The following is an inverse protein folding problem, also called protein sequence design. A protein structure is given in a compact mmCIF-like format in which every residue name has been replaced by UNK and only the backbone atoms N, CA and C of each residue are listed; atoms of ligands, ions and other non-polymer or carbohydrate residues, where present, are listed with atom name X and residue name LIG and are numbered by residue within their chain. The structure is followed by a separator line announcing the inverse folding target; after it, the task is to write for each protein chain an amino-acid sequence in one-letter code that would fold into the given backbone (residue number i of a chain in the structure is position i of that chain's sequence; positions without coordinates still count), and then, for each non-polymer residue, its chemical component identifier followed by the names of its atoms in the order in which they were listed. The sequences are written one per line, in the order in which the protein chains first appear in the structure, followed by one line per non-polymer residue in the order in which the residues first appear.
data_IF_769758033908
#
_entry.id   IF_769758033908
#
_cell.length_a   1.000
_cell.length_b   1.000
_cell.length_c   1.000
_cell.angle_alpha   90.00
_cell.angle_beta   90.00
_cell.angle_gamma   90.00
#
_symmetry.space_group_name_H-M   'P 1'
#
loop_
_entity.id
_entity.type
_entity.pdbx_description
1 polymer ?
#
# COMPACT_ATOMS: atom_id res chain seq x y z
N UNK A 1 5.69 -8.28 -9.78
CA UNK A 1 6.58 -8.46 -9.25
C UNK A 1 6.64 -8.35 -7.96
N UNK A 2 7.30 -9.18 -7.04
CA UNK A 2 7.64 -8.36 -5.58
C UNK A 2 9.12 -8.77 -5.50
N UNK A 3 9.57 -7.77 -4.54
CA UNK A 3 11.22 -7.47 -4.35
C UNK A 3 11.00 -7.04 -2.97
N UNK A 4 11.52 -7.90 -1.50
CA UNK A 4 11.79 -7.61 -0.90
C UNK A 4 11.49 -9.17 0.02
N UNK A 5 11.61 -9.00 1.63
CA UNK A 5 11.76 -9.77 2.27
C UNK A 5 10.55 -10.86 2.43
N UNK A 6 10.71 -12.21 2.99
CA UNK A 6 9.87 -13.54 2.92
C UNK A 6 10.02 -13.90 4.56
N UNK A 7 8.90 -14.61 4.72
CA UNK A 7 9.03 -15.42 5.97
C UNK A 7 9.35 -16.68 5.56
N UNK A 8 9.15 -17.65 6.76
CA UNK A 8 9.71 -19.08 6.30
C UNK A 8 8.79 -20.13 5.43
N UNK A 9 7.38 -19.42 5.32
CA UNK A 9 6.30 -19.63 4.49
C UNK A 9 6.25 -19.40 3.02
N UNK A 10 7.36 -18.57 2.79
CA UNK A 10 7.26 -18.00 1.89
C UNK A 10 6.18 -16.60 1.06
N UNK A 11 5.84 -16.52 2.73
CA UNK A 11 4.50 -15.44 2.18
C UNK A 11 5.63 -13.92 2.52
N UNK A 12 5.39 -13.05 1.83
CA UNK A 12 5.78 -11.91 2.25
C UNK A 12 5.46 -11.10 3.15
N UNK A 13 6.83 -10.61 4.10
CA UNK A 13 6.95 -10.38 5.16
C UNK A 13 7.79 -9.14 5.35
N UNK A 14 7.89 -8.14 6.08
CA UNK A 14 8.81 -6.80 6.51
C UNK A 14 8.69 -6.49 5.41
N UNK A 15 9.14 -5.15 5.13
CA UNK A 15 10.06 -4.40 3.64
C UNK A 15 10.08 -4.91 2.37
N UNK A 16 8.71 -4.46 1.82
CA UNK A 16 8.92 -4.93 0.09
C UNK A 16 8.24 -4.11 -1.11
N UNK A 17 8.75 -3.84 -2.30
CA UNK A 17 8.13 -3.56 -3.02
C UNK A 17 6.64 -4.20 -3.85
N UNK A 18 5.86 -4.23 -4.31
CA UNK A 18 5.31 -5.17 -5.22
C UNK A 18 4.62 -3.89 -6.71
N UNK A 19 5.08 -4.37 -7.42
CA UNK A 19 4.31 -4.39 -8.85
C UNK A 19 3.53 -5.32 -9.22
N UNK A 20 1.91 -4.34 -9.25
CA UNK A 20 0.53 -5.06 -9.38
C UNK A 20 0.46 -5.33 -11.43
N UNK A 21 -0.37 -6.64 -11.64
CA UNK A 21 -0.40 -6.56 -13.16
C UNK A 21 -1.27 -5.32 -13.83
N UNK A 22 -1.62 -4.32 -12.92
CA UNK A 22 -2.46 -3.33 -13.28
C UNK A 22 -1.29 -1.99 -13.91
N UNK A 23 -0.22 -2.30 -13.34
CA UNK A 23 0.67 -1.37 -13.48
C UNK A 23 0.86 -0.43 -12.10
N UNK A 24 0.24 -0.67 -11.20
CA UNK A 24 0.24 -0.16 -9.76
C UNK A 24 1.43 -0.95 -8.72
N UNK A 25 1.97 0.11 -8.14
CA UNK A 25 3.03 0.04 -6.93
C UNK A 25 2.45 0.29 -5.56
N UNK A 26 2.88 -1.04 -4.73
CA UNK A 26 3.07 -0.78 -3.68
C UNK A 26 4.70 -0.64 -3.11
N UNK A 27 4.90 -0.37 -2.20
CA UNK A 27 6.19 -0.03 -1.34
C UNK A 27 6.21 0.40 0.02
N UNK A 28 6.28 -0.57 1.35
CA UNK A 28 5.71 -0.67 2.37
C UNK A 28 6.07 -1.85 3.37
N UNK A 29 5.22 -2.20 4.12
CA UNK A 29 5.55 -3.20 5.23
C UNK A 29 4.89 -4.14 4.50
N UNK A 30 4.76 -5.57 5.02
CA UNK A 30 4.22 -6.53 5.31
C UNK A 30 3.97 -7.60 5.77
N UNK A 31 2.88 -8.09 5.88
CA UNK A 31 2.98 -9.70 7.62
C UNK A 31 1.78 -10.73 6.98
N UNK A 32 2.58 -11.56 6.69
CA UNK A 32 2.18 -12.97 6.16
C UNK A 32 1.17 -12.59 4.97
N UNK A 33 1.94 -12.00 3.95
CA UNK A 33 1.40 -11.82 2.64
C UNK A 33 0.65 -10.29 2.43
N UNK A 34 0.31 -9.90 3.43
CA UNK A 34 -0.88 -8.94 3.56
C UNK A 34 0.33 -7.49 3.85
N UNK A 35 -0.19 -6.41 2.96
CA UNK A 35 0.04 -4.77 3.45
C UNK A 35 -0.29 -4.60 4.75
N UNK A 36 0.86 -4.22 5.54
CA UNK A 36 0.70 -3.80 6.88
C UNK A 36 1.53 -2.65 7.36
N UNK A 37 1.85 -1.85 8.50
CA UNK A 37 2.43 -0.65 8.79
C UNK A 37 2.31 0.21 7.70
N UNK A 38 3.42 0.92 7.81
CA UNK A 38 3.50 2.08 6.87
C UNK A 38 3.61 1.59 5.52
N UNK A 39 2.98 2.45 4.47
CA UNK A 39 3.20 2.37 3.21
C UNK A 39 2.59 2.95 2.03
N UNK A 40 3.20 3.12 0.50
CA UNK A 40 2.72 3.88 -0.12
C UNK A 40 2.69 2.87 -1.21
N UNK A 41 1.18 3.43 -1.69
CA UNK A 41 0.43 2.76 -2.96
C UNK A 41 0.48 4.11 -4.22
N UNK A 42 1.30 3.61 -5.33
CA UNK A 42 1.28 4.65 -6.12
C UNK A 42 0.45 3.87 -7.21
N UNK A 43 -0.76 4.51 -7.53
CA UNK A 43 -1.35 3.82 -8.62
C UNK A 43 -1.03 4.87 -10.21
N UNK A 44 -1.39 3.43 -11.09
CA UNK A 44 -0.78 3.72 -12.64
C UNK A 44 -1.71 5.11 -13.18
N UNK A 45 -2.49 5.11 -12.75
CA UNK A 45 -3.30 6.90 -13.20
C UNK A 45 -2.30 8.09 -12.55
N UNK A 46 -1.08 8.03 -11.71
CA UNK A 46 -0.23 8.95 -11.18
C UNK A 46 -0.90 9.24 -9.85
N UNK A 47 -1.85 9.05 -9.15
CA UNK A 47 -2.43 9.45 -7.86
C UNK A 47 -1.41 8.30 -6.95
N UNK A 48 -1.15 8.68 -5.69
CA UNK A 48 -0.64 7.89 -4.53
C UNK A 48 -1.33 8.96 -3.31
N UNK A 49 -1.53 7.36 -2.39
CA UNK A 49 -1.91 7.34 -1.15
C UNK A 49 -0.17 6.64 -0.28
N UNK A 50 -0.12 7.59 0.65
CA UNK A 50 0.69 7.75 1.56
C UNK A 50 -0.27 7.33 3.37
N UNK A 51 0.30 6.19 3.53
CA UNK A 51 -0.53 5.77 5.04
C UNK A 51 -0.49 4.78 5.56
N UNK A 52 -1.25 4.56 6.55
CA UNK A 52 -0.95 3.04 7.47
C UNK A 52 -1.81 1.97 6.87
N UNK A 53 -1.05 1.04 6.79
CA UNK A 53 -1.73 -0.44 6.11
C UNK A 53 -2.28 -1.30 7.49
N UNK A 54 -3.48 -2.18 7.48
CA UNK A 54 -3.35 -2.81 8.44
C UNK A 54 -3.97 -4.62 7.72
N UNK A 55 -3.51 -5.41 7.80
CA UNK A 55 -4.63 -6.66 7.05
C UNK A 55 -4.59 -6.75 5.17
N UNK A 56 -3.97 -5.76 4.93
CA UNK A 56 -4.22 -5.58 3.53
C UNK A 56 -5.06 -4.17 3.09
N UNK A 57 -5.63 -3.30 4.43
CA UNK A 57 -6.72 -2.61 3.87
C UNK A 57 -5.96 -1.30 4.63
N UNK A 58 -6.24 -0.03 4.19
CA UNK A 58 -5.99 1.16 4.60
C UNK A 58 -6.35 1.51 5.51
N UNK A 59 -5.75 2.23 6.42
CA UNK A 59 -5.98 2.06 7.89
C UNK A 59 -5.44 3.43 8.65
N UNK A 60 -5.94 4.28 9.86
CA UNK A 60 -5.60 5.22 10.36
C UNK A 60 -5.64 6.49 9.85
N UNK A 61 -4.48 6.87 9.81
CA UNK A 61 -4.10 8.00 9.54
C UNK A 61 -3.35 7.96 7.32
N UNK A 62 -4.27 8.93 6.63
CA UNK A 62 -2.96 8.61 5.20
C UNK A 62 -3.16 10.09 4.33
N UNK A 63 -2.71 10.31 3.67
CA UNK A 63 -2.55 11.36 2.66
C UNK A 63 -2.69 10.02 1.09
N UNK A 64 -3.80 11.28 0.47
CA UNK A 64 -3.88 10.56 -1.07
C UNK A 64 -3.53 11.98 -1.28
N UNK A 65 -2.97 11.75 -2.81
CA UNK A 65 -2.32 12.95 -3.49
C UNK A 65 -2.93 12.80 -5.17
N UNK A 66 -3.33 13.55 -5.51
CA UNK A 66 -3.79 13.59 -6.90
C UNK A 66 -3.11 13.94 -7.98
N UNK A 67 -2.66 13.40 -9.32
CA UNK A 67 -2.13 13.58 -10.16
C UNK A 67 -1.90 15.34 -10.48
N UNK A 68 -2.89 16.26 -10.32
CA UNK A 68 -2.70 17.31 -10.32
C UNK A 68 -1.77 18.19 -9.04
N UNK A 69 -1.74 17.06 -8.46
CA UNK A 69 -0.92 17.68 -7.07
C UNK A 69 -1.72 18.03 -5.67
N UNK A 70 -3.01 17.95 -5.60
CA UNK A 70 -4.21 18.29 -5.08
C UNK A 70 -4.15 16.79 -3.90
N UNK A 71 -4.45 17.58 -2.59
CA UNK A 71 -4.19 16.45 -1.18
C UNK A 71 -4.97 16.50 -0.80
N UNK A 72 -5.51 15.20 -0.44
CA UNK A 72 -6.63 15.15 0.86
C UNK A 72 -5.59 13.79 1.62
N UNK A 73 -6.44 14.57 3.03
CA UNK A 73 -6.03 13.84 3.99
C UNK A 73 -7.15 13.47 5.04
N UNK A 74 -6.91 12.20 5.55
CA UNK A 74 -8.44 11.53 5.93
C UNK A 74 -7.76 10.61 7.09
N UNK A 75 -8.19 10.87 8.09
CA UNK A 75 -8.25 10.39 9.81
C UNK A 75 -9.62 9.18 9.58
N UNK A 76 -8.99 8.11 9.58
CA UNK A 76 -9.90 7.09 9.42
C UNK A 76 -10.42 6.35 7.90
N UNK A 77 -9.75 6.05 7.27
CA UNK A 77 -10.14 5.47 6.31
C UNK A 77 -9.89 3.80 6.52
N UNK A 78 -11.62 3.30 6.78
CA UNK A 78 -11.35 1.64 6.83
C UNK A 78 -11.61 1.17 5.34
N UNK A 79 -11.32 1.22 4.59
CA UNK A 79 -12.29 1.09 3.06
C UNK A 79 -11.13 -0.38 2.48
N UNK A 80 -12.26 -1.01 2.45
CA UNK A 80 -12.17 -2.16 1.51
C UNK A 80 -11.79 -2.12 -0.23
N UNK A 81 -10.60 -2.01 -0.58
CA UNK A 81 -10.90 -1.91 -2.12
C UNK A 81 -10.91 -3.06 -2.28
N UNK A 82 -12.30 -3.54 -2.92
CA UNK A 82 -12.86 -3.89 -3.96
C UNK A 82 -12.31 -3.81 -5.04
N UNK A 83 -11.12 -4.33 -5.51
CA UNK A 83 -10.54 -4.34 -7.30
C UNK A 83 -10.64 -5.86 -7.54
#
# INVERSE_FOLDING_TARGET
VYEGTRNERGERHGNGKYQFPNGDIYVGGYCRGLRNNQGVYIFKCGARYDGEWRAGLKYGRGTFIYPDGTRYEGDNITEKLYF
#
